data_IF_674951058594
#
_entry.id   IF_674951058594
#
_cell.length_a   1.000
_cell.length_b   1.000
_cell.length_c   1.000
_cell.angle_alpha   90.00
_cell.angle_beta   90.00
_cell.angle_gamma   90.00
#
_symmetry.space_group_name_H-M   'P 1'
#
loop_
_entity.id
_entity.type
_entity.pdbx_description
1 polymer ?
#
# COMPACT_ATOMS: atom_id res chain seq x y z
N UNK A 1 15.86 -4.46 9.86
CA UNK A 1 14.99 -5.27 11.10
C UNK A 1 14.71 -6.31 10.02
N UNK A 2 14.41 -7.70 10.84
CA UNK A 2 13.11 -8.13 10.49
C UNK A 2 12.02 -7.80 10.69
N UNK A 3 11.16 -7.83 10.09
CA UNK A 3 9.56 -7.18 10.36
C UNK A 3 8.56 -8.77 10.29
N UNK A 4 7.76 -8.66 10.95
CA UNK A 4 6.62 -9.88 11.37
C UNK A 4 5.92 -9.57 9.99
N UNK A 5 5.73 -8.66 9.25
CA UNK A 5 4.72 -8.42 8.29
C UNK A 5 5.05 -7.13 7.27
N UNK A 6 5.33 -7.25 5.82
CA UNK A 6 5.65 -6.49 5.09
C UNK A 6 4.53 -6.42 4.03
N UNK A 7 4.23 -5.41 3.93
CA UNK A 7 2.63 -4.91 3.32
C UNK A 7 3.57 -4.21 1.57
N UNK A 8 3.12 -4.80 0.59
CA UNK A 8 3.65 -3.95 -0.92
C UNK A 8 2.17 -3.42 -1.36
N UNK A 9 2.29 -2.13 -1.26
CA UNK A 9 1.27 -1.12 -1.59
C UNK A 9 0.58 -0.43 -0.42
N UNK A 10 0.24 0.67 -0.40
CA UNK A 10 -0.40 1.31 0.86
C UNK A 10 -1.83 2.09 -0.01
N UNK A 11 -2.85 1.39 -0.33
CA UNK A 11 -3.99 1.65 -0.58
C UNK A 11 -4.84 1.43 0.38
N UNK A 12 -6.33 1.12 0.18
CA UNK A 12 -7.16 0.30 1.35
C UNK A 12 -6.98 0.02 2.12
N UNK A 13 -6.75 -1.51 0.83
CA UNK A 13 -6.41 -2.94 1.36
C UNK A 13 -4.95 -2.74 2.38
N UNK A 14 -4.08 -2.11 1.89
CA UNK A 14 -3.00 -2.14 2.43
C UNK A 14 -2.54 -1.73 4.03
N UNK A 15 -2.80 -0.30 3.95
CA UNK A 15 -3.51 0.45 5.27
C UNK A 15 -4.45 -0.68 6.28
N UNK A 16 -4.98 -1.15 5.76
CA UNK A 16 -6.42 -2.01 6.45
C UNK A 16 -5.25 -2.91 7.02
N UNK A 17 -4.87 -3.84 6.14
CA UNK A 17 -4.20 -4.77 6.93
C UNK A 17 -3.15 -4.22 7.51
N UNK A 18 -2.31 -2.88 7.79
CA UNK A 18 -1.21 -2.43 8.65
C UNK A 18 -1.94 -2.44 9.86
N UNK A 19 -3.13 -1.52 10.24
CA UNK A 19 -3.75 -1.25 11.03
C UNK A 19 -4.39 -2.72 12.26
N UNK A 20 -4.23 -3.93 11.14
CA UNK A 20 -4.92 -4.66 11.66
C UNK A 20 -3.57 -6.28 12.43
N UNK A 21 -2.46 -5.46 11.70
CA UNK A 21 -1.02 -6.34 11.60
C UNK A 21 -0.19 -5.52 13.19
N UNK A 22 -0.72 -4.22 13.37
CA UNK A 22 -0.06 -3.43 14.30
C UNK A 22 -1.38 -3.76 15.34
N UNK A 23 -2.60 -3.45 15.70
CA UNK A 23 -3.37 -4.31 16.63
C UNK A 23 -2.96 -5.88 16.98
N UNK A 24 -2.56 -6.60 16.37
CA UNK A 24 -2.28 -7.28 16.47
C UNK A 24 -0.63 -7.83 17.02
N UNK A 25 -0.01 -6.19 17.40
CA UNK A 25 1.29 -6.40 18.03
C UNK A 25 2.33 -6.63 17.15
N UNK A 26 2.18 -6.85 15.89
CA UNK A 26 3.11 -7.31 15.16
C UNK A 26 4.36 -5.84 14.19
N UNK A 27 5.30 -5.86 14.22
CA UNK A 27 5.90 -4.97 13.62
C UNK A 27 5.09 -5.01 12.05
N UNK A 28 5.17 -3.97 11.28
CA UNK A 28 4.70 -3.68 9.95
C UNK A 28 5.40 -2.80 9.19
N UNK A 29 5.85 -2.95 8.45
CA UNK A 29 6.21 -2.18 6.83
C UNK A 29 5.40 -2.38 5.67
N UNK A 30 4.84 -1.05 5.62
CA UNK A 30 4.46 -0.59 4.10
C UNK A 30 5.01 -0.32 3.23
N UNK A 31 5.31 -0.75 1.87
CA UNK A 31 6.18 -0.14 0.58
C UNK A 31 5.73 -0.15 -0.47
N UNK A 32 5.63 1.60 -0.50
CA UNK A 32 4.30 2.10 -1.63
C UNK A 32 5.53 2.70 -2.59
N UNK A 33 5.27 2.69 -4.00
CA UNK A 33 6.10 3.08 -5.03
C UNK A 33 5.95 4.61 -5.39
N UNK A 34 4.54 5.33 -4.89
CA UNK A 34 4.62 6.50 -5.31
C UNK A 34 3.77 7.30 -4.02
N UNK A 35 2.46 7.59 -3.64
CA UNK A 35 1.99 7.96 -2.76
C UNK A 35 0.67 7.13 -2.28
N UNK A 36 0.88 7.12 -0.65
CA UNK A 36 -0.86 6.24 -0.21
C UNK A 36 -1.99 6.60 -0.88
N UNK A 37 -2.79 5.89 -0.70
CA UNK A 37 -4.09 6.19 -0.91
C UNK A 37 -4.73 5.20 -2.13
N UNK A 38 -3.60 4.92 -3.15
CA UNK A 38 -3.93 4.22 -3.91
C UNK A 38 -4.89 4.10 -5.14
N UNK A 39 -5.56 4.19 -6.18
CA UNK A 39 -6.52 4.82 -6.56
C UNK A 39 -7.75 5.34 -6.06
N UNK A 40 -7.92 5.29 -4.79
CA UNK A 40 -9.21 5.78 -3.97
C UNK A 40 -9.04 7.42 -3.83
N UNK A 41 -7.41 8.53 -3.67
CA UNK A 41 -7.12 9.29 -3.93
C UNK A 41 -7.64 9.66 -4.88
N UNK A 42 -7.63 9.77 -5.95
CA UNK A 42 -8.37 10.22 -7.40
C UNK A 42 -9.67 10.15 -7.51
N UNK A 43 -10.79 10.07 -6.42
CA UNK A 43 -12.15 9.85 -6.37
C UNK A 43 -12.35 11.05 -6.10
N UNK A 44 -13.33 12.09 -6.38
CA UNK A 44 -13.33 13.32 -6.35
C UNK A 44 -14.43 13.03 -4.86
N UNK A 45 -15.55 12.26 -4.41
CA UNK A 45 -16.21 11.98 -3.96
C UNK A 45 -16.77 10.38 -3.71
N UNK A 46 -16.69 9.55 -2.77
CA UNK A 46 -17.34 8.60 -2.46
C UNK A 46 -18.38 8.57 -1.58
N UNK A 47 -19.37 8.31 -1.58
CA UNK A 47 -20.84 7.75 -1.25
C UNK A 47 -20.80 6.34 -0.78
N UNK A 48 -20.61 5.50 -0.95
CA UNK A 48 -20.68 4.13 -1.06
C UNK A 48 -19.86 3.17 -0.13
N UNK A 49 -18.89 3.67 0.74
CA UNK A 49 -18.40 3.74 1.85
C UNK A 49 -19.02 3.40 3.34
N UNK A 50 -18.80 2.52 3.81
CA UNK A 50 -19.96 2.77 4.98
C UNK A 50 -19.38 2.75 5.73
N UNK A 51 -20.27 4.03 6.93
CA UNK A 51 -19.87 4.95 8.26
C UNK A 51 -19.06 6.24 7.61
N UNK A 52 -18.75 6.72 6.57
CA UNK A 52 -18.32 7.91 5.56
C UNK A 52 -19.09 8.11 4.35
N UNK A 53 -20.27 8.33 4.88
CA UNK A 53 -21.48 9.27 4.04
C UNK A 53 -20.74 10.40 3.48
N UNK A 54 -20.15 10.66 1.79
CA UNK A 54 -19.65 11.91 1.90
C UNK A 54 -18.55 11.78 1.75
N UNK A 55 -17.22 11.46 1.77
CA UNK A 55 -16.32 11.64 1.51
C UNK A 55 -15.21 11.72 0.70
N UNK A 56 -14.37 12.46 0.71
CA UNK A 56 -13.30 13.00 -0.63
C UNK A 56 -12.19 11.32 -0.75
N UNK A 57 -11.80 11.17 -1.86
CA UNK A 57 -10.89 10.06 -1.56
C UNK A 57 -9.41 10.07 -1.46
N UNK A 58 -9.28 11.31 -1.11
CA UNK A 58 -8.12 12.04 -0.21
C UNK A 58 -8.17 11.99 0.50
N UNK A 59 -9.23 12.60 1.74
CA UNK A 59 -9.73 12.79 2.74
C UNK A 59 -9.43 11.21 3.47
N UNK A 60 -10.15 10.55 2.56
CA UNK A 60 -10.67 9.04 3.19
C UNK A 60 -9.05 8.24 3.09
N UNK A 61 -7.98 8.50 2.09
CA UNK A 61 -6.48 8.04 2.69
C UNK A 61 -5.59 8.69 3.71
N UNK A 62 -6.24 9.68 3.90
CA UNK A 62 -5.53 10.65 4.83
C UNK A 62 -5.71 10.16 6.09
N UNK A 63 -6.76 10.06 6.18
CA UNK A 63 -7.55 9.17 7.96
C UNK A 63 -6.58 7.74 7.71
N UNK A 64 -7.27 7.29 6.47
CA UNK A 64 -6.82 5.44 6.73
C UNK A 64 -5.34 5.12 7.33
N UNK A 65 -4.54 6.12 6.86
CA UNK A 65 -3.17 6.22 6.19
C UNK A 65 -2.60 6.94 8.04
N UNK A 66 -3.28 7.90 8.19
CA UNK A 66 -2.90 8.58 9.69
C UNK A 66 -3.53 7.76 11.05
N UNK A 67 -4.36 6.66 10.47
CA UNK A 67 -4.88 5.38 12.03
C UNK A 67 -3.40 4.50 11.73
N UNK A 68 -3.16 4.09 10.18
CA UNK A 68 -2.00 3.00 9.95
C UNK A 68 -0.70 3.54 10.97
N UNK A 69 -0.31 4.84 10.85
CA UNK A 69 0.74 5.07 11.64
C UNK A 69 0.74 5.61 12.42
N UNK A 70 -0.61 6.03 13.32
CA UNK A 70 -0.41 6.45 14.74
C UNK A 70 -0.63 4.77 15.54
N UNK A 71 -0.85 3.80 14.89
CA UNK A 71 -0.45 2.47 15.28
C UNK A 71 0.73 2.10 15.51
N UNK A 72 1.73 2.67 14.87
CA UNK A 72 3.31 2.59 14.97
C UNK A 72 3.27 1.71 13.23
N UNK A 73 2.55 1.98 12.15
CA UNK A 73 3.07 1.27 10.81
C UNK A 73 4.09 1.66 10.18
N UNK A 74 4.94 1.19 10.16
CA UNK A 74 6.36 2.24 9.39
C UNK A 74 5.66 2.10 7.77
N UNK A 75 6.38 3.18 6.78
CA UNK A 75 6.32 3.10 5.64
C UNK A 75 7.27 3.93 4.84
N UNK A 76 7.86 3.15 3.35
CA UNK A 76 9.06 3.90 2.90
C UNK A 76 8.51 3.51 1.39
N UNK A 77 8.91 4.85 0.89
CA UNK A 77 8.40 5.15 -0.35
C UNK A 77 9.53 4.33 -1.88
N UNK A 78 9.29 3.21 -1.99
CA UNK A 78 10.16 2.21 -2.81
C UNK A 78 9.15 1.70 -3.71
N UNK A 79 9.62 0.96 -4.82
CA UNK A 79 8.96 0.60 -5.58
C UNK A 79 9.48 -1.22 -5.54
N UNK A 80 9.17 -2.03 -5.35
CA UNK A 80 9.07 -3.36 -4.79
C UNK A 80 9.33 -3.96 -6.33
N UNK A 81 10.31 -4.73 -6.35
CA UNK A 81 10.50 -5.14 -7.74
C UNK A 81 10.92 -7.02 -7.86
N UNK A 82 10.68 -7.73 -6.34
CA UNK A 82 10.78 -8.95 -6.37
C UNK A 82 10.13 -9.07 -4.69
N UNK A 83 9.44 -10.61 -4.55
CA UNK A 83 10.22 -11.36 -3.50
C UNK A 83 10.43 -12.42 -3.63
N UNK A 84 11.34 -13.00 -2.80
CA UNK A 84 11.74 -14.86 -2.77
C UNK A 84 11.71 -14.80 -1.58
N UNK A 85 11.36 -16.57 -1.43
CA UNK A 85 11.06 -17.19 -0.07
C UNK A 85 12.27 -17.96 -0.02
N UNK A 86 12.94 -18.32 0.96
CA UNK A 86 13.82 -18.99 1.61
C UNK A 86 13.83 -19.42 3.13
N UNK A 87 14.12 -20.49 3.64
CA UNK A 87 13.85 -20.87 4.70
C UNK A 87 13.32 -20.47 5.65
N UNK A 88 12.03 -20.10 5.33
CA UNK A 88 10.82 -19.69 5.87
C UNK A 88 11.07 -17.91 6.25
N UNK A 89 11.79 -17.09 5.75
CA UNK A 89 12.02 -16.24 5.55
C UNK A 89 11.45 -15.74 4.11
N UNK A 90 10.43 -14.32 4.00
CA UNK A 90 10.19 -13.54 2.79
C UNK A 90 11.51 -12.27 2.70
N UNK A 91 11.74 -12.48 1.40
CA UNK A 91 13.01 -11.01 1.39
C UNK A 91 12.07 -10.01 0.02
N UNK A 92 11.88 -8.90 0.13
CA UNK A 92 11.12 -8.45 -0.52
C UNK A 92 12.37 -7.27 -1.06
N UNK A 93 12.87 -7.08 -2.36
CA UNK A 93 13.58 -6.81 -2.74
C UNK A 93 13.06 -5.21 -3.68
N UNK A 94 13.63 -3.87 -3.20
CA UNK A 94 13.12 -2.46 -4.04
C UNK A 94 14.08 -2.18 -4.93
N UNK A 95 13.66 -0.97 -5.55
CA UNK A 95 14.74 -0.15 -6.42
C UNK A 95 15.65 1.08 -4.99
N UNK A 96 15.39 0.51 -3.60
CA UNK A 96 16.29 1.00 -2.97
C UNK A 96 17.19 -0.04 -1.53
N UNK A 97 16.82 -1.41 -1.81
CA UNK A 97 17.44 -2.27 -0.78
C UNK A 97 16.48 -3.66 -0.82
N UNK A 98 16.77 -4.02 0.24
CA UNK A 98 15.90 -5.02 0.80
C UNK A 98 15.11 -5.45 2.02
N UNK A 99 13.94 -6.10 2.09
CA UNK A 99 13.73 -5.92 3.26
C UNK A 99 12.77 -7.33 3.96
N UNK A 100 12.99 -7.96 4.99
CA UNK A 100 13.36 -9.05 5.62
C UNK A 100 12.03 -9.28 6.16
N UNK A 101 10.93 -10.16 5.93
CA UNK A 101 9.58 -10.63 6.57
C UNK A 101 9.49 -11.63 7.03
N UNK A 102 8.82 -12.13 8.12
CA UNK A 102 7.78 -13.14 8.24
C UNK A 102 7.12 -13.49 7.50
N UNK A 103 6.07 -12.81 7.28
CA UNK A 103 5.37 -12.63 6.27
C UNK A 103 5.39 -11.54 5.06
N UNK A 104 4.49 -11.74 4.03
CA UNK A 104 3.98 -10.56 3.29
C UNK A 104 2.64 -10.33 2.24
N UNK A 105 2.45 -9.25 2.69
CA UNK A 105 0.83 -8.88 2.25
C UNK A 105 0.91 -8.57 0.77
N UNK A 106 0.24 -8.66 -0.83
CA UNK A 106 0.71 -7.99 -1.71
C UNK A 106 -0.80 -7.38 -1.96
N UNK A 107 -0.76 -5.97 -1.77
CA UNK A 107 -1.98 -4.99 -1.66
C UNK A 107 -1.64 -3.90 -2.83
N UNK A 108 -0.96 -4.36 -4.01
CA UNK A 108 -0.12 -3.70 -5.47
C UNK A 108 -1.62 -2.89 -5.92
N UNK A 109 -2.57 -3.44 -6.00
CA UNK A 109 -4.11 -2.90 -6.92
C UNK A 109 -4.10 -2.90 -8.27
N UNK A 110 -4.76 -2.06 -8.63
CA UNK A 110 -4.52 -2.33 -10.94
C UNK A 110 -4.27 -0.93 -11.09
N UNK A 111 -3.53 -0.97 -12.17
CA UNK A 111 -4.04 0.04 -13.18
C UNK A 111 -4.53 0.19 -14.39
N UNK A 112 -5.11 1.38 -15.05
CA UNK A 112 -6.21 1.92 -15.95
C UNK A 112 -5.49 0.96 -17.37
N UNK A 113 -6.04 0.07 -17.91
CA UNK A 113 -5.46 -0.33 -19.50
C UNK A 113 -5.30 0.82 -20.24
N UNK A 114 -4.06 0.63 -20.80
CA UNK A 114 -4.09 1.98 -21.91
C UNK A 114 -4.60 1.20 -23.29
N UNK A 115 -5.36 1.75 -24.37
CA UNK A 115 -6.59 1.93 -25.59
C UNK A 115 -5.60 1.46 -26.37
N UNK A 116 -3.55 1.34 -26.51
CA UNK A 116 -2.97 0.96 -27.56
C UNK A 116 -2.85 1.81 -28.45
N UNK A 117 -3.19 3.36 -28.66
CA UNK A 117 -3.45 4.25 -29.89
C UNK A 117 -1.96 4.85 -30.12
N UNK A 118 -1.71 5.33 -30.79
CA UNK A 118 -0.74 6.09 -31.31
C UNK A 118 -0.69 7.61 -30.87
N UNK A 119 0.52 8.34 -29.99
CA UNK A 119 0.35 9.04 -29.13
C UNK A 119 -0.73 9.27 -27.89
N UNK A 120 -0.89 8.03 -27.38
CA UNK A 120 -1.87 7.73 -26.09
C UNK A 120 -1.20 8.33 -25.07
N UNK A 121 0.46 8.01 -24.86
CA UNK A 121 0.97 8.73 -23.65
C UNK A 121 1.29 10.14 -23.43
N UNK A 122 1.13 10.45 -24.75
CA UNK A 122 1.00 12.50 -24.84
C UNK A 122 0.00 12.82 -24.35
N UNK A 123 -1.14 12.30 -24.18
CA UNK A 123 -2.09 12.85 -23.99
C UNK A 123 -2.79 12.54 -22.52
N UNK A 124 -2.27 11.52 -21.43
CA UNK A 124 -2.65 11.17 -20.38
C UNK A 124 -1.99 11.74 -19.13
#
# INVERSE_FOLDING_TARGET
MMHDIVIIGAGPAGMTAAIYGRRASKTVLMIEAKSYGGQIINTPQIENYPAAPNISGYDFAVNAFGQASGLGAETVFEKALGITAHDGVFTVTTDRGEHEARSVIIATGSENRKLGLPDEDRLI
#
